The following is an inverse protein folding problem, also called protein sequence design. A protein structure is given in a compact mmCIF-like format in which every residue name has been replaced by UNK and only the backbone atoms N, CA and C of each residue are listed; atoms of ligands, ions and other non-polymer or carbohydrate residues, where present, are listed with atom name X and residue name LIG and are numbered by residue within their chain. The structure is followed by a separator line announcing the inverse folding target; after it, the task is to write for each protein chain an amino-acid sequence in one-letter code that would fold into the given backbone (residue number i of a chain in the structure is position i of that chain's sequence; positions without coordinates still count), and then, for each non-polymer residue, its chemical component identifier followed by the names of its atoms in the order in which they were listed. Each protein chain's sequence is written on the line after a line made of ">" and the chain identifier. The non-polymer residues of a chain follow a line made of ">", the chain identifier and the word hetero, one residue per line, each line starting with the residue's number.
data_IF_065886285024
#
_entry.id   IF_065886285024
#
_cell.length_a   1.000
_cell.length_b   1.000
_cell.length_c   1.000
_cell.angle_alpha   90.00
_cell.angle_beta   90.00
_cell.angle_gamma   90.00
#
_symmetry.space_group_name_H-M   'P 1'
#
loop_
_entity.id
_entity.type
_entity.pdbx_description
1 polymer ?
#
# COMPACT_ATOMS: atom_id res chain seq x y z
N UNK A 1 24.69 -0.93 -9.35
CA UNK A 1 24.09 -1.59 -10.19
C UNK A 1 22.72 -1.74 -9.03
N UNK A 2 22.07 -0.14 -9.12
CA UNK A 2 20.22 -0.64 -8.57
C UNK A 2 20.00 1.12 -8.98
N UNK A 3 19.73 1.00 -10.56
CA UNK A 3 19.29 2.32 -11.07
C UNK A 3 17.78 2.03 -11.70
N UNK A 4 18.07 1.25 -12.39
CA UNK A 4 17.29 0.42 -13.66
C UNK A 4 15.56 0.08 -13.31
N UNK A 5 15.84 -0.02 -11.98
CA UNK A 5 14.01 -0.59 -11.49
C UNK A 5 13.24 0.82 -11.49
N UNK A 6 13.91 1.93 -10.96
CA UNK A 6 13.32 2.95 -11.12
C UNK A 6 12.49 3.75 -12.28
N UNK A 7 12.97 3.34 -13.71
CA UNK A 7 13.02 4.15 -14.51
C UNK A 7 12.10 4.14 -15.24
N UNK A 8 10.98 3.98 -14.68
CA UNK A 8 9.37 4.08 -15.21
C UNK A 8 8.95 5.02 -14.42
N UNK A 9 8.81 6.27 -14.82
CA UNK A 9 8.35 7.24 -13.93
C UNK A 9 6.52 6.89 -13.50
N UNK A 10 6.21 6.11 -14.25
CA UNK A 10 4.51 6.22 -14.35
C UNK A 10 4.01 4.79 -13.39
N UNK A 11 5.46 4.19 -12.89
CA UNK A 11 5.33 3.07 -12.06
C UNK A 11 5.51 3.78 -10.56
N UNK A 12 5.95 5.24 -10.58
CA UNK A 12 7.00 5.38 -8.95
C UNK A 12 5.52 6.10 -7.92
N UNK A 13 5.36 5.68 -6.89
CA UNK A 13 4.94 6.02 -6.59
C UNK A 13 5.01 8.16 -6.31
N UNK A 14 4.21 9.04 -6.80
CA UNK A 14 4.10 10.15 -6.87
C UNK A 14 4.55 10.83 -6.00
N UNK A 15 5.94 11.59 -6.15
CA UNK A 15 6.74 12.28 -4.52
C UNK A 15 5.59 13.11 -3.50
N UNK A 16 4.70 13.88 -4.55
CA UNK A 16 3.14 14.71 -3.42
C UNK A 16 2.50 13.56 -2.60
N UNK A 17 2.24 12.53 -2.95
CA UNK A 17 1.48 11.68 -2.47
C UNK A 17 2.15 10.69 -1.40
N UNK A 18 3.42 10.49 -1.44
CA UNK A 18 4.13 10.52 -0.33
C UNK A 18 4.54 11.07 0.49
N UNK A 19 4.49 12.41 0.44
CA UNK A 19 4.86 13.67 0.75
C UNK A 19 4.05 14.02 2.07
N UNK A 20 2.65 13.95 1.67
CA UNK A 20 1.81 13.89 2.39
C UNK A 20 0.93 12.43 2.98
N UNK A 21 1.40 11.54 3.10
CA UNK A 21 1.04 10.46 3.69
C UNK A 21 1.30 10.52 4.94
N UNK A 22 0.24 10.10 5.56
CA UNK A 22 0.09 9.57 7.07
C UNK A 22 0.54 8.08 7.60
N UNK A 23 0.09 7.56 6.05
CA UNK A 23 0.77 5.83 6.38
C UNK A 23 1.16 5.61 5.02
N UNK A 24 1.64 4.13 5.39
CA UNK A 24 1.98 3.45 3.95
C UNK A 24 1.73 2.34 4.10
N UNK A 25 1.10 1.38 3.09
CA UNK A 25 1.23 -0.42 3.32
C UNK A 25 1.58 -0.40 2.05
N UNK A 26 2.50 -1.43 2.04
CA UNK A 26 2.58 -2.51 1.35
C UNK A 26 2.05 -4.06 1.21
N UNK A 27 1.18 -4.53 0.52
CA UNK A 27 0.76 -5.54 0.53
C UNK A 27 0.42 -6.13 -0.69
N UNK A 28 1.77 -7.21 -0.94
CA UNK A 28 2.31 -7.73 -2.19
C UNK A 28 1.24 -9.30 -3.08
N UNK A 29 0.88 -9.18 -1.57
CA UNK A 29 -0.57 -10.52 -2.42
C UNK A 29 -1.90 -9.79 -1.41
N UNK A 30 -2.95 -9.44 -2.97
CA UNK A 30 -4.47 -8.73 -2.56
C UNK A 30 -4.82 -9.84 -3.51
N UNK A 31 -5.81 -10.50 -3.01
CA UNK A 31 -6.74 -11.52 -3.37
C UNK A 31 -7.73 -11.33 -4.08
N UNK A 32 -8.56 -10.76 -4.78
CA UNK A 32 -9.41 -10.39 -5.45
C UNK A 32 -10.55 -11.49 -5.55
N UNK A 33 -12.20 -11.41 -5.36
CA UNK A 33 -12.33 -12.37 -6.03
C UNK A 33 -14.00 -12.26 -6.06
N UNK A 34 -14.92 -12.54 -6.77
CA UNK A 34 -16.10 -11.74 -7.29
C UNK A 34 -16.77 -10.89 -8.55
N UNK A 35 -17.91 -11.66 -9.13
CA UNK A 35 -18.60 -11.00 -10.42
C UNK A 35 -19.75 -10.44 -9.82
N UNK A 36 -20.60 -10.40 -8.75
CA UNK A 36 -21.30 -9.58 -8.17
C UNK A 36 -21.22 -9.00 -6.70
N UNK A 37 -20.58 -10.50 -6.00
CA UNK A 37 -20.20 -9.87 -4.60
C UNK A 37 -18.64 -9.73 -4.91
N UNK A 38 -18.13 -8.86 -4.48
CA UNK A 38 -16.71 -8.67 -4.53
C UNK A 38 -16.55 -8.95 -3.46
N UNK A 39 -15.18 -10.03 -3.15
CA UNK A 39 -14.24 -9.89 -1.85
C UNK A 39 -13.14 -9.67 -2.29
N UNK A 40 -12.02 -9.05 -1.12
CA UNK A 40 -10.69 -9.02 -1.22
C UNK A 40 -10.21 -8.94 0.22
N UNK A 41 -9.15 -10.16 0.08
CA UNK A 41 -8.22 -10.25 0.84
C UNK A 41 -6.82 -10.43 0.84
N UNK A 42 -5.79 -9.33 2.03
CA UNK A 42 -4.50 -9.54 1.97
C UNK A 42 -3.60 -9.26 3.05
N UNK A 43 -2.47 -9.46 3.21
CA UNK A 43 -1.56 -9.64 4.43
C UNK A 43 -0.25 -8.91 3.75
N UNK A 44 -0.14 -7.77 4.78
CA UNK A 44 1.45 -7.06 4.62
C UNK A 44 1.52 -6.23 5.62
N UNK A 45 2.76 -5.45 5.46
CA UNK A 45 3.39 -4.45 6.38
C UNK A 45 3.06 -3.06 6.09
N UNK A 46 2.65 -2.26 6.86
CA UNK A 46 2.25 -0.93 7.35
C UNK A 46 3.64 0.05 8.42
N UNK A 47 3.51 1.29 8.04
CA UNK A 47 4.46 2.11 8.32
C UNK A 47 3.27 3.04 8.73
N UNK A 48 3.44 3.83 9.95
CA UNK A 48 2.83 5.28 10.00
C UNK A 48 3.94 6.19 10.73
N UNK A 49 3.23 7.52 10.26
CA UNK A 49 4.18 8.64 9.77
C UNK A 49 3.57 9.45 10.99
N UNK A 50 4.12 9.85 12.35
CA UNK A 50 3.33 11.18 13.21
C UNK A 50 3.44 12.04 12.88
N UNK A 51 2.65 13.16 13.81
CA UNK A 51 2.94 14.11 13.32
C UNK A 51 3.80 15.17 13.15
N UNK A 52 4.70 14.63 13.70
CA UNK A 52 6.14 15.57 13.75
C UNK A 52 6.92 15.03 12.68
N UNK A 53 6.44 14.07 11.98
CA UNK A 53 6.75 13.75 10.11
C UNK A 53 7.94 12.43 10.93
N UNK A 54 8.07 11.47 11.62
CA UNK A 54 8.67 10.45 11.92
C UNK A 54 8.22 9.44 11.43
N UNK A 55 9.24 8.37 10.66
CA UNK A 55 8.30 6.94 10.56
C UNK A 55 8.58 6.29 11.90
N UNK A 56 7.40 5.41 12.12
CA UNK A 56 7.57 4.30 13.18
C UNK A 56 7.75 2.89 12.36
N UNK A 57 8.22 2.25 12.95
CA UNK A 57 8.43 0.31 13.42
C UNK A 57 7.06 0.24 12.32
N UNK A 58 7.40 -0.81 11.10
CA UNK A 58 6.53 -1.54 10.41
C UNK A 58 5.78 -2.55 11.39
N UNK A 59 4.50 -2.82 11.26
CA UNK A 59 3.83 -3.56 11.46
C UNK A 59 3.06 -4.55 10.66
N UNK A 60 2.73 -5.70 10.92
CA UNK A 60 1.83 -6.86 10.31
C UNK A 60 0.45 -6.55 10.08
N UNK A 61 -0.45 -6.06 8.97
CA UNK A 61 -1.62 -6.16 8.81
C UNK A 61 -2.30 -6.35 7.92
N UNK A 62 -3.40 -7.00 8.11
CA UNK A 62 -4.27 -7.70 6.87
C UNK A 62 -5.45 -6.36 6.52
N UNK A 63 -5.71 -6.66 5.29
CA UNK A 63 -6.42 -6.29 4.63
C UNK A 63 -7.64 -6.79 3.91
N UNK A 64 -9.04 -6.98 4.86
CA UNK A 64 -10.07 -7.00 4.34
C UNK A 64 -11.16 -6.47 3.91
N UNK A 65 -11.91 -6.44 2.74
CA UNK A 65 -12.96 -5.73 2.21
C UNK A 65 -14.04 -6.44 1.67
N UNK A 66 -15.27 -6.46 1.57
CA UNK A 66 -16.59 -6.64 0.25
C UNK A 66 -16.73 -5.20 -0.57
N UNK A 67 -17.35 -5.67 -1.35
CA UNK A 67 -18.11 -4.64 -2.59
C UNK A 67 -19.55 -5.70 -2.77
N UNK A 68 -20.54 -5.17 -3.16
CA UNK A 68 -21.37 -5.19 -3.81
C UNK A 68 -21.96 -4.53 -5.08
N UNK A 69 -21.61 -5.08 -6.38
CA UNK A 69 -21.84 -4.37 -7.66
C UNK A 69 -21.40 -5.14 -8.65
#
# INVERSE_FOLDING_TARGET
>A
MMREIFSIPETAIPPTLLANAHAVVVLPKLVKAGFIVGGRYGTGLMMVRDMQGNWHYPVMVSLTGGSVG
#
